data_IF_497379761561
#
_entry.id   IF_497379761561
#
_cell.length_a   1.000
_cell.length_b   1.000
_cell.length_c   1.000
_cell.angle_alpha   90.00
_cell.angle_beta   90.00
_cell.angle_gamma   90.00
#
_symmetry.space_group_name_H-M   'P 1'
#
loop_
_entity.id
_entity.type
_entity.pdbx_description
1 polymer ?
#
# COMPACT_ATOMS: atom_id res chain seq x y z
N UNK A 1 -17.54 19.75 -14.32
CA UNK A 1 -16.94 19.31 -15.72
C UNK A 1 -15.76 18.45 -15.44
N UNK A 2 -16.13 16.75 -16.10
CA UNK A 2 -14.68 16.39 -15.80
C UNK A 2 -13.40 16.40 -17.16
N UNK A 3 -12.84 16.94 -16.92
CA UNK A 3 -11.68 17.04 -17.92
C UNK A 3 -10.56 16.23 -18.17
N UNK A 4 -10.09 16.04 -18.86
CA UNK A 4 -8.41 14.91 -19.13
C UNK A 4 -6.96 16.01 -18.76
N UNK A 5 -6.27 15.66 -17.86
CA UNK A 5 -4.36 16.06 -17.82
C UNK A 5 -3.64 14.82 -18.02
N UNK A 6 -2.72 15.44 -18.49
CA UNK A 6 -1.47 14.25 -18.52
C UNK A 6 -0.92 13.49 -17.00
N UNK A 7 -0.70 12.59 -16.93
CA UNK A 7 0.02 11.86 -16.14
C UNK A 7 1.28 12.10 -15.87
N UNK A 8 1.66 12.58 -14.71
CA UNK A 8 3.43 13.40 -14.46
C UNK A 8 4.33 11.97 -14.42
N UNK A 9 5.00 11.28 -15.12
CA UNK A 9 5.24 10.25 -15.12
C UNK A 9 6.47 10.03 -14.07
N UNK A 10 7.07 11.12 -14.62
CA UNK A 10 8.33 11.57 -13.69
C UNK A 10 8.21 11.64 -11.77
N UNK A 11 7.09 12.41 -11.10
CA UNK A 11 6.63 12.36 -10.24
C UNK A 11 6.42 10.93 -9.98
N UNK A 12 5.46 10.38 -10.46
CA UNK A 12 5.64 8.91 -10.37
C UNK A 12 6.86 7.85 -9.96
N UNK A 13 7.76 8.19 -10.63
CA UNK A 13 8.61 7.78 -10.48
C UNK A 13 9.63 8.46 -9.81
N UNK A 14 9.87 9.23 -9.44
CA UNK A 14 10.68 9.84 -8.18
C UNK A 14 9.91 9.71 -6.91
N UNK A 15 8.90 9.42 -6.52
CA UNK A 15 8.21 9.27 -5.32
C UNK A 15 8.37 7.60 -5.34
N UNK A 16 8.15 6.55 -6.22
CA UNK A 16 8.61 5.65 -6.17
C UNK A 16 10.05 5.66 -5.93
N UNK A 17 11.00 5.77 -6.24
CA UNK A 17 12.38 5.76 -6.03
C UNK A 17 12.71 6.20 -4.61
N UNK A 18 12.27 7.60 -4.27
CA UNK A 18 12.23 7.36 -2.76
C UNK A 18 11.79 7.02 -1.78
N UNK A 19 10.53 6.39 -1.83
CA UNK A 19 10.02 5.15 -0.91
C UNK A 19 9.67 3.52 -1.24
N UNK A 20 10.91 3.19 -2.34
CA UNK A 20 10.77 2.29 -2.66
C UNK A 20 11.74 1.06 -1.14
N UNK A 21 12.57 1.87 0.02
CA UNK A 21 13.10 1.17 0.82
C UNK A 21 13.24 1.46 2.05
N UNK A 22 12.04 2.56 1.81
CA UNK A 22 11.38 3.02 3.10
C UNK A 22 9.76 3.25 3.31
N UNK A 23 8.96 3.65 4.27
CA UNK A 23 8.15 4.01 4.02
C UNK A 23 7.67 5.73 4.34
N UNK A 24 6.37 5.97 3.61
CA UNK A 24 6.03 7.38 3.55
C UNK A 24 4.88 7.01 4.54
N UNK A 25 5.11 8.36 5.70
CA UNK A 25 4.21 8.35 6.83
C UNK A 25 3.32 8.60 7.29
N UNK A 26 2.84 9.33 5.61
CA UNK A 26 1.43 9.16 5.79
C UNK A 26 0.33 8.47 5.20
N UNK A 27 1.09 7.04 4.99
CA UNK A 27 0.51 5.60 4.55
C UNK A 27 0.67 4.54 5.56
N UNK A 28 -0.20 4.11 6.20
CA UNK A 28 -0.31 2.97 6.84
C UNK A 28 0.21 1.59 6.09
N UNK A 29 1.47 0.92 6.17
CA UNK A 29 2.28 -0.25 5.75
C UNK A 29 1.06 -1.37 6.21
N UNK A 30 0.67 -2.72 5.38
CA UNK A 30 0.27 -3.75 5.37
C UNK A 30 1.12 -4.84 5.04
N UNK A 31 2.28 -4.47 5.14
CA UNK A 31 3.29 -5.52 5.53
C UNK A 31 2.86 -6.71 6.63
N UNK A 32 2.96 -8.25 6.42
CA UNK A 32 2.21 -8.89 7.30
C UNK A 32 0.68 -9.30 7.38
N UNK A 33 0.05 -8.17 6.59
CA UNK A 33 -1.66 -8.36 6.51
C UNK A 33 -1.68 -8.41 4.50
N UNK A 34 -1.19 -8.94 4.47
CA UNK A 34 -1.59 -9.32 2.44
C UNK A 34 -0.64 -8.43 1.43
N UNK A 35 0.19 -8.34 2.42
CA UNK A 35 0.98 -7.33 1.25
C UNK A 35 1.06 -5.96 1.17
N UNK A 36 2.06 -4.94 0.96
CA UNK A 36 2.42 -3.12 0.63
C UNK A 36 2.37 -3.10 -1.19
N UNK A 37 2.35 -3.90 -1.91
CA UNK A 37 2.87 -3.85 -3.19
C UNK A 37 2.25 -3.05 -3.85
N UNK A 38 0.48 -3.52 -4.03
CA UNK A 38 -0.43 -2.46 -4.35
C UNK A 38 -0.42 -0.68 -3.75
N UNK A 39 -0.32 -1.01 -2.43
CA UNK A 39 -0.53 0.06 -1.51
C UNK A 39 0.39 1.20 -2.03
N UNK A 40 2.02 0.65 -2.55
CA UNK A 40 3.25 1.48 -2.44
C UNK A 40 3.04 1.92 -4.29
N UNK A 41 2.08 1.11 -4.74
CA UNK A 41 1.81 1.45 -6.15
C UNK A 41 0.92 2.46 -6.63
N UNK A 42 0.04 2.23 -5.56
CA UNK A 42 -1.17 3.50 -5.95
C UNK A 42 -0.31 5.09 -5.16
N UNK A 43 0.52 4.64 -4.22
CA UNK A 43 0.96 6.29 -3.57
C UNK A 43 1.83 6.91 -4.85
N UNK A 44 2.81 6.09 -5.29
CA UNK A 44 2.91 6.14 -7.16
C UNK A 44 2.75 7.07 -7.72
N UNK A 45 1.28 6.07 -8.27
CA UNK A 45 0.52 6.22 -9.56
C UNK A 45 -0.41 7.57 -8.57
N UNK A 46 -0.69 8.22 -7.31
CA UNK A 46 -1.01 9.25 -6.92
C UNK A 46 0.35 10.09 -7.19
N UNK A 47 1.29 10.33 -6.62
CA UNK A 47 1.80 11.20 -6.97
C UNK A 47 2.03 11.56 -8.40
N UNK A 48 2.13 11.21 -9.43
CA UNK A 48 2.30 11.23 -10.78
C UNK A 48 0.80 12.05 -11.08
N UNK A 49 -0.53 11.74 -10.25
CA UNK A 49 -2.48 11.97 -11.08
C UNK A 49 -2.41 13.41 -10.20
N UNK A 50 -2.28 13.27 -8.84
CA UNK A 50 -2.79 14.03 -7.62
C UNK A 50 -4.22 13.72 -7.57
N UNK A 51 -5.19 12.86 -7.83
CA UNK A 51 -6.55 12.77 -8.41
C UNK A 51 -6.87 11.44 -7.89
N UNK A 52 -7.65 11.31 -6.51
CA UNK A 52 -7.99 10.32 -6.18
C UNK A 52 -9.73 9.85 -6.45
N UNK A 53 -10.48 8.70 -6.62
CA UNK A 53 -11.51 8.20 -6.88
C UNK A 53 -12.22 8.14 -5.62
N UNK A 54 -13.36 8.93 -5.32
CA UNK A 54 -13.91 8.49 -3.38
C UNK A 54 -15.40 7.85 -4.15
N UNK A 55 -15.72 6.84 -5.12
CA UNK A 55 -16.85 6.32 -5.74
C UNK A 55 -16.26 4.82 -4.29
N UNK A 56 -17.46 4.69 -3.11
CA UNK A 56 -17.06 3.80 -2.64
C UNK A 56 -17.15 2.21 -3.04
N UNK A 57 -16.08 1.75 -2.67
CA UNK A 57 -15.86 0.31 -3.33
C UNK A 57 -15.52 0.43 -4.39
N UNK A 58 -16.11 0.88 -5.51
CA UNK A 58 -15.39 0.63 -6.60
C UNK A 58 -14.01 1.64 -7.33
N UNK A 59 -13.97 2.92 -6.45
CA UNK A 59 -12.81 4.26 -6.55
C UNK A 59 -11.77 3.36 -6.29
N UNK A 60 -11.09 4.61 -6.03
CA UNK A 60 -9.39 4.18 -5.84
C UNK A 60 -8.93 5.73 -5.08
N UNK A 61 -8.71 5.59 -3.89
CA UNK A 61 -8.39 6.62 -2.37
C UNK A 61 -7.99 5.42 -1.41
N UNK A 62 -7.53 6.80 -0.75
CA UNK A 62 -6.97 6.32 0.75
C UNK A 62 -7.23 7.50 1.75
N UNK A 63 -7.88 7.36 2.96
CA UNK A 63 -8.21 8.53 3.83
C UNK A 63 -7.52 8.14 5.21
N UNK A 64 -7.61 6.26 4.96
CA UNK A 64 -6.63 5.77 6.49
C UNK A 64 -6.50 4.31 6.33
N UNK A 65 -5.85 3.69 7.27
CA UNK A 65 -5.77 1.92 7.03
C UNK A 65 -7.54 1.04 6.80
N UNK A 66 -8.38 1.65 7.63
CA UNK A 66 -9.76 1.53 7.46
C UNK A 66 -10.54 2.36 6.58
N UNK A 67 -10.37 2.98 6.03
CA UNK A 67 -11.25 4.05 4.86
C UNK A 67 -10.10 4.06 3.65
N UNK A 68 -9.67 3.25 3.08
CA UNK A 68 -9.90 2.79 1.54
C UNK A 68 -10.59 2.63 0.71
N UNK A 69 -10.16 2.68 -0.29
CA UNK A 69 -10.83 1.53 -1.08
C UNK A 69 -10.43 0.54 -1.67
N UNK A 70 -11.04 -0.81 -2.11
CA UNK A 70 -10.68 -2.24 -2.43
C UNK A 70 -8.87 -2.17 -3.44
N UNK A 71 -9.24 -1.24 -4.09
CA UNK A 71 -8.11 -0.75 -5.41
C UNK A 71 -7.04 -0.35 -4.89
N UNK A 72 -7.17 0.23 -3.89
CA UNK A 72 -6.07 0.97 -3.42
C UNK A 72 -4.52 0.03 -3.10
N UNK A 73 -5.27 -1.09 -2.50
CA UNK A 73 -4.43 -2.63 -1.72
C UNK A 73 -4.66 -3.75 -2.94
N UNK A 74 -5.47 -3.72 -3.54
CA UNK A 74 -5.51 -5.53 -3.53
C UNK A 74 -5.16 -5.15 -5.47
N UNK A 75 -4.07 -6.12 -5.62
CA UNK A 75 -4.02 -6.19 -7.31
C UNK A 75 -4.74 -6.27 -7.90
N UNK A 76 -6.00 -7.26 -7.98
CA UNK A 76 -6.92 -7.18 -9.12
C UNK A 76 -7.90 -6.02 -8.95
N UNK A 77 -8.33 -5.21 -7.97
CA UNK A 77 -9.23 -4.48 -7.47
C UNK A 77 -8.44 -2.90 -8.60
N UNK A 78 -7.05 -3.16 -8.23
CA UNK A 78 -5.94 -2.22 -9.00
C UNK A 78 -6.34 -1.93 -10.25
N UNK A 79 -6.00 -3.06 -11.11
CA UNK A 79 -6.72 -3.48 -12.49
C UNK A 79 -7.84 -3.60 -13.18
N UNK A 80 -9.06 -3.77 -12.16
CA UNK A 80 -10.24 -3.68 -12.21
C UNK A 80 -10.27 -2.16 -12.81
N UNK A 81 -10.09 -0.88 -11.36
CA UNK A 81 -10.20 0.66 -12.00
C UNK A 81 -9.39 0.78 -12.76
N UNK A 82 -7.87 0.70 -13.12
CA UNK A 82 -7.72 1.46 -14.29
C UNK A 82 -7.58 1.07 -15.09
N UNK A 83 -8.37 0.03 -15.61
CA UNK A 83 -8.78 -0.22 -17.23
C UNK A 83 -10.03 0.30 -17.21
N UNK A 84 -11.34 0.30 -16.46
CA UNK A 84 -12.53 1.01 -16.50
C UNK A 84 -13.15 1.97 -16.29
N UNK A 85 -12.23 2.75 -15.55
CA UNK A 85 -12.14 4.14 -14.72
C UNK A 85 -13.18 5.33 -15.89
N UNK A 86 -13.91 5.54 -16.08
CA UNK A 86 -14.86 6.55 -16.90
C UNK A 86 -14.67 7.82 -16.37
N UNK A 87 -14.72 7.77 -14.85
CA UNK A 87 -15.14 8.79 -13.74
C UNK A 87 -13.71 9.42 -13.40
N UNK A 88 -13.49 10.17 -12.35
CA UNK A 88 -12.40 10.90 -12.18
C UNK A 88 -10.84 10.48 -11.70
N UNK A 89 -9.60 10.71 -11.49
CA UNK A 89 -9.03 9.33 -11.32
C UNK A 89 -7.82 9.26 -12.42
N UNK A 90 -6.94 8.58 -12.56
CA UNK A 90 -6.02 7.98 -13.37
C UNK A 90 -6.89 6.69 -14.34
N UNK A 91 -6.82 6.45 -15.60
CA UNK A 91 -6.97 5.32 -16.03
C UNK A 91 -6.13 4.87 -17.27
N UNK A 92 -6.28 3.98 -17.62
CA UNK A 92 -5.22 2.93 -18.38
C UNK A 92 -5.95 2.07 -19.07
N UNK A 93 -4.90 0.82 -20.10
CA UNK A 93 -5.17 0.19 -20.42
C UNK A 93 -4.28 -0.95 -20.57
N UNK A 94 -4.64 -2.17 -20.77
CA UNK A 94 -2.97 -3.08 -21.15
C UNK A 94 -2.34 -3.03 -22.37
N UNK A 95 -1.71 -2.84 -22.08
CA UNK A 95 -0.21 -2.92 -23.58
C UNK A 95 0.50 -4.08 -23.02
N UNK A 96 1.04 -4.57 -24.79
CA UNK A 96 2.50 -5.53 -24.97
C UNK A 96 3.34 -4.58 -24.03
N UNK A 97 4.41 -5.22 -23.57
CA UNK A 97 5.57 -4.79 -22.64
C UNK A 97 6.55 -4.10 -23.68
N UNK A 98 6.49 -4.37 -25.18
CA UNK A 98 6.94 -3.30 -25.87
C UNK A 98 6.71 -1.81 -25.72
N UNK A 99 5.44 -1.62 -25.59
CA UNK A 99 4.70 -0.26 -25.30
C UNK A 99 4.69 -0.02 -23.75
N UNK A 100 5.77 -0.53 -23.15
CA UNK A 100 5.83 0.20 -21.42
C UNK A 100 6.37 1.50 -21.65
N UNK A 101 6.37 2.04 -20.64
CA UNK A 101 6.75 3.79 -20.31
C UNK A 101 7.21 3.67 -18.78
N UNK A 102 8.12 4.78 -18.24
CA UNK A 102 8.11 4.52 -17.02
C UNK A 102 7.16 5.34 -16.44
N UNK A 103 7.00 4.99 -15.46
CA UNK A 103 5.79 4.97 -14.35
C UNK A 103 4.74 4.12 -14.60
N UNK A 104 4.66 2.96 -15.68
CA UNK A 104 3.51 2.54 -16.09
C UNK A 104 3.63 1.31 -15.01
N UNK A 105 2.54 0.56 -14.84
CA UNK A 105 2.41 -0.66 -14.11
C UNK A 105 2.35 -2.01 -14.42
N UNK A 106 3.33 -2.41 -13.61
CA UNK A 106 3.84 -4.34 -13.90
C UNK A 106 2.96 -5.13 -13.40
N UNK A 107 1.99 -5.86 -13.33
CA UNK A 107 1.04 -7.04 -12.28
C UNK A 107 1.44 -8.32 -12.60
N UNK A 108 2.43 -9.31 -11.75
CA UNK A 108 3.09 -10.57 -12.16
C UNK A 108 2.18 -11.58 -11.75
N UNK A 109 1.93 -12.77 -12.54
CA UNK A 109 1.20 -13.63 -12.32
C UNK A 109 2.13 -15.15 -11.90
N UNK A 110 1.25 -15.84 -10.77
CA UNK A 110 2.01 -16.84 -10.51
C UNK A 110 0.93 -18.22 -11.36
N UNK A 111 1.79 -19.60 -10.78
CA UNK A 111 1.71 -20.60 -11.75
C UNK A 111 0.00 -20.96 -11.55
N UNK A 112 -0.76 -20.31 -10.73
CA UNK A 112 -2.01 -20.79 -10.20
C UNK A 112 -3.08 -19.57 -10.81
N UNK A 113 -2.35 -19.00 -12.28
CA UNK A 113 -2.86 -18.27 -12.67
C UNK A 113 -3.70 -16.84 -11.94
N UNK A 114 -3.17 -16.57 -10.79
CA UNK A 114 -3.56 -15.26 -10.18
C UNK A 114 -2.49 -14.13 -9.96
N UNK A 115 -3.01 -13.24 -10.65
CA UNK A 115 -2.40 -12.07 -10.33
C UNK A 115 -1.93 -11.72 -9.02
N UNK A 116 -0.48 -11.96 -8.21
CA UNK A 116 0.04 -11.26 -7.19
C UNK A 116 0.61 -9.92 -6.16
N UNK A 117 1.52 -10.03 -7.81
CA UNK A 117 2.43 -8.91 -6.98
C UNK A 117 2.07 -7.86 -7.84
N UNK A 118 2.41 -6.54 -7.30
CA UNK A 118 2.24 -5.06 -8.47
C UNK A 118 3.27 -4.29 -8.00
N UNK A 119 4.03 -4.25 -9.23
CA UNK A 119 5.29 -3.13 -9.56
C UNK A 119 4.84 -1.40 -10.49
N UNK A 120 6.29 -0.85 -10.17
CA UNK A 120 5.76 0.45 -11.01
C UNK A 120 7.38 0.29 -11.91
N UNK A 121 7.22 0.78 -13.10
CA UNK A 121 8.46 0.53 -13.78
C UNK A 121 9.23 2.20 -13.37
N UNK A 122 10.51 2.01 -13.53
CA UNK A 122 10.88 3.29 -12.92
C UNK A 122 12.27 3.90 -13.93
N UNK A 123 12.70 2.89 -14.75
CA UNK A 123 13.65 3.39 -16.03
C UNK A 123 13.12 1.93 -16.77
N UNK A 124 13.67 2.38 -18.56
CA UNK A 124 13.98 1.38 -19.19
C UNK A 124 15.21 1.41 -20.13
N UNK A 125 15.68 0.64 -19.98
CA UNK A 125 17.49 1.25 -20.73
C UNK A 125 17.69 -0.01 -21.90
N UNK A 126 18.42 0.11 -22.32
CA UNK A 126 19.05 -0.93 -23.08
C UNK A 126 18.15 -2.26 -23.48
N UNK A 127 16.88 -2.20 -23.59
CA UNK A 127 15.83 -3.49 -23.25
C UNK A 127 15.37 -3.93 -22.00
N UNK A 128 15.87 -3.06 -20.92
CA UNK A 128 16.12 -4.09 -19.59
C UNK A 128 14.87 -2.79 -18.94
N UNK A 129 13.93 -3.53 -18.05
CA UNK A 129 13.17 -2.52 -17.34
C UNK A 129 13.23 -3.05 -16.18
N UNK A 130 13.71 -1.14 -15.92
CA UNK A 130 13.72 -1.28 -13.89
C UNK A 130 12.64 -1.14 -13.17
N UNK A 131 12.39 -1.54 -12.11
CA UNK A 131 11.01 -1.63 -11.12
C UNK A 131 11.31 -0.80 -9.68
N UNK A 132 10.61 -0.09 -9.26
CA UNK A 132 10.56 -0.57 -7.74
C UNK A 132 9.11 -1.03 -7.25
N UNK A 133 9.32 -2.01 -5.68
CA UNK A 133 8.11 -2.82 -5.20
C UNK A 133 8.23 -2.70 -4.10
N UNK A 134 7.35 -2.88 -3.14
CA UNK A 134 7.37 -2.70 -1.50
C UNK A 134 7.04 -4.18 -1.61
N UNK A 135 6.67 -5.07 -0.19
CA UNK A 135 6.36 -5.91 -0.04
C UNK A 135 8.23 -7.42 0.24
N UNK A 136 8.77 -6.99 -0.91
CA UNK A 136 10.07 -7.15 -1.08
C UNK A 136 10.78 -6.29 -1.12
N UNK A 137 11.17 -5.05 -0.72
CA UNK A 137 11.87 -3.91 -1.31
C UNK A 137 12.52 -3.93 -2.74
N UNK A 138 12.69 -3.10 -3.38
CA UNK A 138 13.32 -3.21 -4.20
C UNK A 138 13.33 -1.75 -4.92
N UNK A 139 14.44 -1.28 -4.86
CA UNK A 139 14.53 -0.12 -5.90
C UNK A 139 15.38 -0.09 -7.14
N UNK A 140 14.85 0.20 -8.51
CA UNK A 140 14.99 0.11 -9.61
C UNK A 140 15.88 -1.29 -10.18
N UNK A 141 15.02 -2.36 -9.42
CA UNK A 141 15.72 -3.57 -9.43
C UNK A 141 14.91 -4.63 -11.19
N UNK A 142 15.78 -4.93 -11.54
CA UNK A 142 15.50 -6.00 -12.99
C UNK A 142 14.40 -6.66 -12.98
N UNK A 143 13.54 -6.20 -14.06
CA UNK A 143 12.07 -7.23 -14.05
C UNK A 143 12.57 -8.75 -14.25
N UNK A 144 14.03 -9.16 -14.98
CA UNK A 144 14.43 -10.15 -15.36
C UNK A 144 14.60 -11.23 -14.42
N UNK A 145 14.90 -10.39 -13.47
CA UNK A 145 15.04 -11.40 -11.76
C UNK A 145 13.90 -11.58 -11.42
N UNK A 146 12.59 -11.22 -11.69
CA UNK A 146 11.92 -12.03 -10.95
C UNK A 146 11.69 -13.21 -11.56
N UNK A 147 10.77 -13.84 -11.03
CA UNK A 147 9.73 -15.70 -11.06
C UNK A 147 8.51 -15.20 -11.47
N UNK A 148 7.55 -15.18 -12.82
CA UNK A 148 6.20 -15.33 -12.94
C UNK A 148 6.04 -15.91 -14.17
N UNK A 149 4.98 -16.63 -13.90
CA UNK A 149 4.17 -17.23 -15.13
C UNK A 149 3.88 -16.48 -16.62
N UNK A 150 3.62 -15.16 -16.20
CA UNK A 150 2.61 -14.39 -16.95
C UNK A 150 2.98 -13.13 -16.23
N UNK A 151 3.07 -11.87 -17.35
CA UNK A 151 2.72 -10.45 -16.57
C UNK A 151 1.72 -9.86 -17.23
N UNK A 152 1.12 -8.45 -17.05
CA UNK A 152 0.34 -7.59 -17.56
C UNK A 152 1.25 -6.48 -17.51
N UNK A 153 1.13 -5.23 -18.43
CA UNK A 153 1.37 -3.83 -18.44
C UNK A 153 -0.04 -3.56 -18.36
N UNK A 154 0.01 -2.44 -17.10
CA UNK A 154 -1.10 -1.08 -16.90
C UNK A 154 -0.39 0.32 -17.57
N UNK A 155 -0.44 0.44 -18.58
CA UNK A 155 -0.49 1.63 -19.35
C UNK A 155 -1.07 2.99 -18.81
N UNK A 156 -0.50 3.77 -17.93
CA UNK A 156 -1.51 4.77 -17.69
C UNK A 156 -1.34 5.80 -18.52
N UNK A 157 -3.10 5.99 -19.04
CA UNK A 157 -2.94 6.90 -20.22
C UNK A 157 -2.76 8.04 -19.82
N UNK A 158 -3.75 8.73 -18.24
CA UNK A 158 -3.57 10.20 -18.04
C UNK A 158 -4.83 9.87 -16.82
N UNK A 159 -4.93 11.08 -16.72
CA UNK A 159 -5.99 11.64 -15.39
C UNK A 159 -7.14 12.46 -15.61
N UNK A 160 -8.27 11.94 -15.44
CA UNK A 160 -9.82 12.25 -14.97
C UNK A 160 -9.76 13.26 -14.12
N UNK A 161 -10.18 14.38 -14.18
CA UNK A 161 -10.09 15.61 -12.88
C UNK A 161 -11.51 16.63 -13.18
N UNK A 162 -12.18 16.42 -11.89
CA UNK A 162 -13.35 18.13 -12.11
C UNK A 162 -12.58 19.34 -11.77
N UNK A 163 -12.48 19.82 -12.10
CA UNK A 163 -12.54 21.29 -12.33
C UNK A 163 -12.28 22.17 -10.84
N UNK A 164 -12.97 21.83 -9.97
CA UNK A 164 -13.97 22.36 -8.66
C UNK A 164 -12.37 21.90 -7.93
N UNK A 165 -11.70 21.11 -8.10
CA UNK A 165 -11.02 20.20 -7.35
C UNK A 165 -9.47 20.10 -7.75
N UNK A 166 -8.63 21.20 -8.23
CA UNK A 166 -7.31 21.29 -8.91
C UNK A 166 -6.42 20.83 -7.63
N UNK A 167 -5.61 20.46 -7.32
CA UNK A 167 -4.86 20.42 -5.93
C UNK A 167 -3.45 19.25 -6.98
N UNK A 168 -2.41 20.10 -6.91
CA UNK A 168 -0.86 19.98 -6.60
C UNK A 168 -0.65 19.44 -5.45
N UNK A 169 -1.03 17.97 -5.33
CA UNK A 169 -0.25 17.08 -4.28
C UNK A 169 1.11 16.67 -4.06
N UNK A 170 2.20 17.09 -4.90
CA UNK A 170 3.43 16.09 -5.15
C UNK A 170 4.32 16.24 -4.26
N UNK A 171 4.83 17.84 -3.89
CA UNK A 171 5.75 18.25 -2.92
C UNK A 171 4.85 17.85 -1.17
N UNK A 172 3.95 17.66 -0.84
CA UNK A 172 2.82 17.17 0.26
C UNK A 172 3.21 15.65 0.60
N UNK A 173 3.21 14.92 -0.78
CA UNK A 173 3.54 13.12 -0.98
C UNK A 173 5.08 12.94 -0.92
N UNK A 174 5.73 13.71 -1.10
CA UNK A 174 7.41 13.72 -1.63
C UNK A 174 7.54 13.81 -0.25
N UNK A 175 7.55 15.05 0.48
CA UNK A 175 8.22 15.28 1.63
C UNK A 175 7.49 15.68 2.32
N UNK A 176 6.22 15.28 3.14
CA UNK A 176 5.70 15.20 3.96
C UNK A 176 6.39 16.03 5.28
N UNK A 177 5.57 16.93 5.69
CA UNK A 177 5.75 17.96 6.88
C UNK A 177 6.40 17.22 8.00
N UNK A 178 7.27 16.68 8.90
CA UNK A 178 7.33 16.02 9.91
C UNK A 178 5.99 15.82 11.05
N UNK A 179 5.51 14.85 11.34
CA UNK A 179 4.70 14.84 12.49
C UNK A 179 5.11 15.94 13.85
N UNK A 180 4.41 17.11 14.25
CA UNK A 180 5.23 17.24 15.60
C UNK A 180 5.51 16.60 16.41
N UNK A 181 7.01 16.92 16.91
CA UNK A 181 7.23 16.04 17.95
C UNK A 181 6.90 16.08 19.05
N UNK A 182 6.17 15.03 19.56
CA UNK A 182 5.15 15.57 20.71
C UNK A 182 6.53 15.02 22.01
N UNK A 183 6.85 15.73 22.75
CA UNK A 183 7.73 15.49 23.89
C UNK A 183 6.72 14.42 24.55
N UNK A 184 8.16 13.41 25.03
CA UNK A 184 6.87 12.08 26.18
C UNK A 184 6.77 12.86 26.94
N UNK A 185 5.42 12.34 26.94
CA UNK A 185 3.98 12.96 27.99
C UNK A 185 5.26 12.21 29.21
N UNK A 186 5.28 12.91 30.30
CA UNK A 186 5.97 12.85 31.63
C UNK A 186 4.98 12.01 32.71
N UNK A 187 5.20 10.67 32.52
CA UNK A 187 4.42 9.62 32.83
C UNK A 187 4.65 9.92 34.36
N UNK A 188 3.70 10.91 35.14
CA UNK A 188 3.83 10.54 36.98
C UNK A 188 3.82 9.01 37.49
N UNK A 189 4.72 8.73 37.86
CA UNK A 189 4.79 7.30 38.64
C UNK A 189 3.07 7.23 39.42
N UNK A 190 2.30 6.29 38.84
CA UNK A 190 1.48 6.22 39.17
C UNK A 190 1.56 5.11 40.92
N UNK A 191 1.41 5.82 41.74
CA UNK A 191 1.78 5.24 43.22
C UNK A 191 0.35 3.91 43.04
N UNK A 192 1.29 3.29 42.60
CA UNK A 192 0.26 1.79 43.32
C UNK A 192 0.77 1.70 44.69
N UNK A 193 -0.42 1.65 45.29
CA UNK A 193 -0.52 1.07 46.82
C UNK A 193 -0.34 -0.27 46.88
N UNK A 194 0.81 -0.56 47.26
CA UNK A 194 1.35 -2.32 47.50
C UNK A 194 -0.39 -2.44 49.18
N UNK A 195 -1.28 -3.61 48.31
CA UNK A 195 -1.79 -3.78 49.48
C UNK A 195 -0.92 -4.72 50.69
N UNK A 196 -1.34 -4.81 52.23
CA UNK A 196 -0.39 -5.65 53.11
C UNK A 196 -0.36 -7.26 52.68
N UNK A 197 0.32 -8.28 53.23
CA UNK A 197 -0.03 -9.80 52.97
C UNK A 197 -0.83 -10.13 54.14
N UNK A 198 -2.06 -10.90 53.64
CA UNK A 198 -2.75 -11.51 53.96
C UNK A 198 -1.89 -12.83 54.67
N UNK A 199 -2.48 -12.72 56.25
CA UNK A 199 -1.58 -14.13 57.14
C UNK A 199 -1.56 -15.03 57.29
N UNK A 200 -1.18 -15.78 56.80
CA UNK A 200 -1.39 -17.85 56.74
C UNK A 200 -2.56 -18.31 58.11
N UNK A 201 -3.42 -19.19 57.52
CA UNK A 201 -4.68 -19.99 58.35
C UNK A 201 -4.24 -21.26 57.35
N UNK A 202 -3.69 -22.13 58.28
CA UNK A 202 -2.95 -23.24 57.93
C UNK A 202 -4.20 -24.24 58.25
N UNK A 203 -5.05 -25.38 57.72
CA UNK A 203 -5.62 -26.19 58.29
C UNK A 203 -5.84 -27.14 57.14
N UNK A 204 -5.63 -28.41 57.88
CA UNK A 204 -5.20 -29.63 57.75
C UNK A 204 -6.31 -29.90 57.91
N UNK A 205 -6.57 -31.35 56.95
CA UNK A 205 -7.69 -32.19 57.12
C UNK A 205 -6.74 -33.22 56.00
N UNK A 206 -6.50 -34.46 56.52
CA UNK A 206 -6.58 -36.25 56.04
C UNK A 206 -7.35 -36.53 55.46
N UNK A 207 -7.52 -37.64 54.58
CA UNK A 207 -7.52 -38.22 53.61
C UNK A 207 -8.33 -39.53 53.87
N UNK A 208 -9.63 -39.46 53.56
CA UNK A 208 -10.69 -40.65 53.08
C UNK A 208 -10.91 -41.25 52.14
N UNK A 209 -10.91 -42.66 52.07
CA UNK A 209 -10.35 -44.02 51.04
C UNK A 209 -12.22 -44.19 50.39
N UNK A 210 -11.83 -44.61 49.66
CA UNK A 210 -13.11 -46.08 48.80
C UNK A 210 -13.84 -45.63 47.85
N UNK A 211 -14.68 -46.04 46.87
CA UNK A 211 -14.76 -47.43 46.80
C UNK A 211 -14.80 -47.22 45.59
N UNK A 212 -14.71 -48.21 44.63
CA UNK A 212 -15.38 -49.44 43.56
C UNK A 212 -16.31 -48.80 42.77
N UNK A 213 -16.72 -49.69 41.36
CA UNK A 213 -17.39 -50.21 40.87
C UNK A 213 -18.82 -49.57 39.91
N UNK A 214 -18.49 -49.18 39.03
CA UNK A 214 -19.22 -50.87 37.85
C UNK A 214 -18.67 -49.96 36.32
#
# INVERSE_FOLDING_TARGET
MILKKEYLRERAVAYARKYALVRNPLFYTFEGIGGNCTNFVSQSVLAGSCVMNFIPIYGWFYLSSNRRAPAWTGVQFFYNFMVNNLDVGPYGSVVPIEQAQIGDVIQLQNNDDVYYHTLIITEIRDGEILICANSVDSLDRPLSTYEYKSLRVIHIEGVRYDTRYVVDCFESLYDPPLPPITPPSEQTPSNEEVPPPNGESIEEQTPSETGEEE
#
